data_IF_050280720427
#
_entry.id   IF_050280720427
#
_cell.length_a   1.000
_cell.length_b   1.000
_cell.length_c   1.000
_cell.angle_alpha   90.00
_cell.angle_beta   90.00
_cell.angle_gamma   90.00
#
_symmetry.space_group_name_H-M   'P 1'
#
loop_
_entity.id
_entity.type
_entity.pdbx_description
1 polymer ?
#
# COMPACT_ATOMS: atom_id res chain seq x y z
N UNK A 1 25.87 -22.96 -3.01
CA UNK A 1 25.14 -21.53 -2.71
C UNK A 1 25.32 -20.79 -3.61
N UNK A 2 24.22 -20.27 -4.54
CA UNK A 2 24.46 -19.28 -5.47
C UNK A 2 25.08 -17.81 -5.06
N UNK A 3 25.79 -17.30 -6.17
CA UNK A 3 27.10 -16.38 -5.52
C UNK A 3 26.21 -14.76 -5.74
N UNK A 4 25.31 -14.62 -4.93
CA UNK A 4 24.60 -13.17 -5.35
C UNK A 4 24.64 -12.12 -4.62
N UNK A 5 24.95 -11.42 -5.87
CA UNK A 5 25.28 -10.03 -4.82
C UNK A 5 24.00 -9.45 -4.80
N UNK A 6 24.12 -8.45 -3.40
CA UNK A 6 23.48 -7.22 -3.27
C UNK A 6 24.02 -5.73 -3.31
N UNK A 7 22.78 -5.16 -2.66
CA UNK A 7 23.24 -3.60 -2.18
C UNK A 7 23.72 -3.89 -1.05
N UNK A 8 24.90 -3.54 -0.90
CA UNK A 8 25.68 -3.24 0.76
C UNK A 8 24.65 -2.43 1.28
N UNK A 9 23.97 -2.47 2.51
CA UNK A 9 22.82 -1.94 3.57
C UNK A 9 23.93 -0.60 3.80
N UNK A 10 24.55 -0.74 4.09
CA UNK A 10 25.74 0.66 4.65
C UNK A 10 25.65 1.74 3.87
N UNK A 11 25.87 1.27 2.55
CA UNK A 11 26.15 1.98 1.30
C UNK A 11 24.93 2.65 0.88
N UNK A 12 23.85 2.20 1.14
CA UNK A 12 22.46 2.46 0.58
C UNK A 12 21.97 3.33 1.79
N UNK A 13 21.87 3.04 2.92
CA UNK A 13 21.69 4.06 3.76
C UNK A 13 22.67 5.19 3.60
N UNK A 14 24.19 5.34 3.81
CA UNK A 14 24.90 6.84 3.37
C UNK A 14 24.37 7.01 2.15
N UNK A 15 23.89 6.98 0.97
CA UNK A 15 23.53 7.10 -0.17
C UNK A 15 22.33 8.04 0.09
N UNK A 16 21.19 7.31 0.67
CA UNK A 16 20.28 7.82 1.31
C UNK A 16 20.01 9.36 1.80
N UNK A 17 21.18 9.14 3.15
CA UNK A 17 21.09 10.46 3.55
C UNK A 17 21.82 11.24 3.40
N UNK A 18 22.96 11.16 2.34
CA UNK A 18 23.21 11.75 1.21
C UNK A 18 22.51 13.21 0.64
N UNK A 19 21.62 12.27 0.04
CA UNK A 19 20.55 12.51 -0.58
C UNK A 19 19.41 13.51 0.13
N UNK A 20 19.26 13.19 1.16
CA UNK A 20 18.18 13.52 1.94
C UNK A 20 19.32 14.88 2.20
N UNK A 21 20.55 14.63 2.74
CA UNK A 21 21.26 16.20 3.40
C UNK A 21 21.45 17.41 1.79
N UNK A 22 21.31 16.80 0.49
CA UNK A 22 21.39 17.79 -0.41
C UNK A 22 19.78 18.22 -0.71
N UNK A 23 19.26 17.40 -0.50
CA UNK A 23 17.80 18.28 -0.87
C UNK A 23 17.19 19.34 0.45
N UNK A 24 17.77 19.48 1.68
CA UNK A 24 17.42 20.14 2.34
C UNK A 24 18.44 21.29 2.10
N UNK A 25 20.15 21.42 1.96
CA UNK A 25 20.80 21.96 1.80
C UNK A 25 19.77 23.22 0.43
N UNK A 26 19.55 22.42 -0.43
CA UNK A 26 19.02 23.02 -1.62
C UNK A 26 17.57 23.65 -1.18
N UNK A 27 16.76 23.31 -0.15
CA UNK A 27 15.53 24.24 -0.07
C UNK A 27 16.28 25.35 1.19
N UNK A 28 17.13 25.29 1.81
CA UNK A 28 17.84 26.46 2.84
C UNK A 28 18.46 27.20 1.95
N UNK A 29 19.33 27.17 0.72
CA UNK A 29 19.91 27.91 -0.46
C UNK A 29 18.88 28.73 -1.00
N UNK A 30 17.41 28.10 -1.69
CA UNK A 30 16.60 28.61 -1.73
C UNK A 30 15.57 29.63 -1.16
N UNK A 31 15.28 29.23 0.11
CA UNK A 31 15.07 29.98 1.19
C UNK A 31 15.94 31.75 1.37
N UNK A 32 17.68 30.87 1.40
CA UNK A 32 18.24 32.19 1.92
C UNK A 32 18.52 33.40 -0.14
N UNK A 33 18.23 32.38 -1.12
CA UNK A 33 17.83 33.73 -2.17
C UNK A 33 16.59 34.61 -2.23
N UNK A 34 15.72 33.79 -1.51
CA UNK A 34 14.74 34.60 -1.38
C UNK A 34 14.80 35.77 -0.28
N UNK A 35 15.43 35.58 0.78
CA UNK A 35 15.84 36.69 1.58
C UNK A 35 16.87 37.97 1.10
N UNK A 36 17.78 37.24 0.22
CA UNK A 36 18.87 37.93 -0.24
C UNK A 36 18.20 39.22 -1.54
N UNK A 37 17.03 38.59 -1.47
CA UNK A 37 16.08 39.30 -2.24
C UNK A 37 15.24 40.36 -2.08
N UNK A 38 14.50 40.10 -1.28
CA UNK A 38 13.73 40.75 -0.33
C UNK A 38 14.75 42.19 0.05
N UNK A 39 15.51 41.88 1.02
CA UNK A 39 16.51 42.67 1.57
C UNK A 39 17.07 43.59 0.25
N UNK A 40 17.16 43.47 -1.38
CA UNK A 40 17.41 44.16 -2.23
C UNK A 40 16.56 45.59 -2.51
N UNK A 41 15.35 45.04 -1.85
CA UNK A 41 13.93 45.84 -3.20
C UNK A 41 12.88 46.16 -1.83
N UNK A 42 13.34 46.12 -0.78
CA UNK A 42 12.91 46.48 0.46
C UNK A 42 13.17 48.02 1.49
N UNK A 43 12.89 48.60 2.36
CA UNK A 43 13.44 49.61 3.30
C UNK A 43 14.60 49.64 4.09
N UNK A 44 15.01 49.56 4.38
CA UNK A 44 15.89 49.61 5.40
C UNK A 44 15.89 49.06 6.20
N UNK A 45 14.81 49.39 7.28
CA UNK A 45 14.16 49.68 8.72
C UNK A 45 13.76 48.02 9.17
N UNK A 46 13.63 47.42 8.03
CA UNK A 46 13.13 45.97 7.84
C UNK A 46 14.19 44.65 7.78
N UNK A 47 15.10 45.26 7.74
CA UNK A 47 16.41 44.78 6.92
C UNK A 47 17.36 43.94 7.94
N UNK A 48 16.95 44.55 9.56
CA UNK A 48 17.78 43.91 10.19
C UNK A 48 17.45 42.40 10.82
N UNK A 49 16.16 42.37 11.13
CA UNK A 49 16.14 40.81 11.57
C UNK A 49 15.99 39.95 10.04
N UNK A 50 16.41 40.54 8.97
CA UNK A 50 16.49 39.71 7.53
C UNK A 50 17.84 38.91 7.66
N UNK A 51 18.88 40.15 7.67
CA UNK A 51 20.28 39.64 8.16
C UNK A 51 20.58 38.63 9.35
N UNK A 52 19.88 38.59 10.49
CA UNK A 52 20.06 38.04 11.17
C UNK A 52 19.51 36.27 10.54
N UNK A 53 18.34 36.60 10.42
CA UNK A 53 17.62 35.02 9.71
C UNK A 53 18.90 34.72 8.45
N UNK A 54 19.45 35.70 7.24
CA UNK A 54 20.53 35.38 6.63
C UNK A 54 21.51 34.63 7.04
N UNK A 55 22.24 34.84 8.49
CA UNK A 55 22.92 34.83 9.56
C UNK A 55 22.78 32.82 9.70
N UNK A 56 21.91 32.96 10.19
CA UNK A 56 21.40 31.37 10.85
C UNK A 56 21.31 30.42 9.51
N UNK A 57 20.70 30.76 8.75
CA UNK A 57 20.47 30.05 7.37
C UNK A 57 21.90 29.57 6.78
N UNK A 58 22.79 30.60 6.32
CA UNK A 58 24.43 30.47 6.19
C UNK A 58 24.50 28.99 6.92
N UNK A 59 24.80 29.54 8.65
CA UNK A 59 25.01 28.31 9.44
C UNK A 59 24.52 27.24 8.75
N UNK A 60 23.57 27.24 9.41
CA UNK A 60 23.11 25.66 9.04
C UNK A 60 22.78 24.73 7.40
N UNK A 61 23.24 25.88 6.50
CA UNK A 61 23.99 25.16 5.37
C UNK A 61 25.23 24.81 5.63
N UNK A 62 26.49 25.16 5.86
CA UNK A 62 27.27 25.20 6.38
C UNK A 62 27.25 23.61 7.39
N UNK A 63 26.92 23.65 8.36
CA UNK A 63 26.38 22.59 9.34
C UNK A 63 26.20 21.31 7.92
N UNK A 64 25.17 21.49 7.33
CA UNK A 64 24.64 20.25 7.03
C UNK A 64 25.45 19.79 5.29
N UNK A 65 26.12 21.05 5.08
CA UNK A 65 27.21 20.75 4.03
C UNK A 65 28.67 19.66 4.72
N UNK A 66 29.15 19.97 5.85
CA UNK A 66 30.23 19.30 6.57
C UNK A 66 29.36 17.65 6.84
N UNK A 67 27.97 17.83 7.32
CA UNK A 67 27.39 16.64 7.78
C UNK A 67 27.32 16.13 6.07
N UNK A 68 27.56 16.69 4.82
CA UNK A 68 27.29 15.79 3.59
C UNK A 68 28.53 15.22 3.86
N UNK A 69 29.99 16.15 3.64
CA UNK A 69 30.90 15.62 3.69
C UNK A 69 31.55 13.75 4.43
N UNK A 70 31.00 14.38 6.01
CA UNK A 70 31.04 13.06 6.75
C UNK A 70 30.49 11.72 5.85
N UNK A 71 28.97 11.98 5.71
CA UNK A 71 28.30 10.68 4.81
C UNK A 71 29.45 10.40 3.67
N UNK A 72 29.69 11.12 3.03
CA UNK A 72 30.58 10.62 1.45
C UNK A 72 32.02 9.95 2.45
N UNK A 73 32.61 10.62 2.74
CA UNK A 73 33.69 9.78 3.45
C UNK A 73 33.45 8.72 4.19
N UNK A 74 32.64 8.30 4.62
CA UNK A 74 31.72 7.36 5.15
C UNK A 74 31.50 6.23 4.59
N UNK A 75 30.57 6.62 3.65
CA UNK A 75 30.44 5.96 2.40
C UNK A 75 31.37 5.46 1.60
N UNK A 76 32.43 5.79 1.45
CA UNK A 76 33.75 5.61 0.49
C UNK A 76 34.03 3.66 1.21
N UNK A 77 34.05 3.86 2.48
CA UNK A 77 34.43 2.73 3.35
C UNK A 77 34.08 1.33 2.77
N UNK A 78 32.50 1.59 2.42
CA UNK A 78 32.03 0.40 1.45
C UNK A 78 31.48 0.36 0.32
N UNK A 79 32.04 -1.01 0.08
CA UNK A 79 31.09 -1.14 -1.58
C UNK A 79 30.07 -1.49 -2.17
N UNK A 80 29.37 -0.50 -3.72
CA UNK A 80 28.39 -0.26 -3.48
C UNK A 80 27.39 -1.69 -3.45
N UNK A 81 28.01 -3.14 -3.80
CA UNK A 81 27.31 -4.18 -3.79
C UNK A 81 28.49 -5.72 -3.13
N UNK A 82 27.53 -5.82 -2.01
CA UNK A 82 28.39 -7.36 -1.35
C UNK A 82 27.55 -8.66 -1.50
N UNK A 83 28.59 -9.67 -1.49
CA UNK A 83 28.07 -11.15 -1.49
C UNK A 83 27.22 -11.34 0.04
N UNK A 84 26.10 -12.12 -0.62
CA UNK A 84 25.61 -12.14 1.08
C UNK A 84 26.34 -13.61 1.77
N UNK A 85 26.90 -14.30 1.13
CA UNK A 85 27.69 -14.83 1.92
C UNK A 85 28.65 -14.28 2.94
N UNK A 86 29.57 -13.04 2.38
CA UNK A 86 30.15 -11.98 3.04
C UNK A 86 29.56 -11.23 3.79
N UNK A 87 28.47 -11.29 4.19
CA UNK A 87 27.76 -10.35 5.16
C UNK A 87 27.41 -10.38 6.41
N UNK A 88 27.51 -9.72 7.60
CA UNK A 88 27.99 -9.94 8.84
C UNK A 88 25.95 -10.47 9.31
N UNK A 89 26.35 -11.43 10.23
CA UNK A 89 25.14 -12.55 10.08
C UNK A 89 23.79 -11.56 10.87
N UNK A 90 24.21 -11.06 11.88
CA UNK A 90 23.41 -9.38 12.21
C UNK A 90 22.40 -8.73 11.44
N UNK A 91 23.04 -8.80 10.41
CA UNK A 91 22.27 -7.83 8.39
C UNK A 91 22.66 -8.60 7.97
N UNK A 92 22.61 -9.97 7.68
CA UNK A 92 22.48 -10.79 6.51
C UNK A 92 21.10 -10.95 6.29
N UNK A 93 20.94 -10.89 4.72
CA UNK A 93 19.43 -11.25 4.46
C UNK A 93 19.25 -12.59 4.68
N UNK A 94 18.33 -12.83 5.53
CA UNK A 94 18.21 -14.16 6.08
C UNK A 94 16.85 -14.67 4.89
N UNK A 95 16.54 -13.98 4.20
CA UNK A 95 15.24 -14.24 3.20
C UNK A 95 15.36 -13.47 2.39
N UNK A 96 15.56 -13.58 0.98
CA UNK A 96 14.81 -12.59 -0.39
C UNK A 96 13.50 -12.61 0.14
N UNK A 97 13.24 -10.93 0.19
CA UNK A 97 11.98 -10.57 0.16
C UNK A 97 11.33 -10.70 -1.46
N UNK A 98 12.14 -10.74 -2.30
CA UNK A 98 11.20 -10.85 -3.54
C UNK A 98 10.78 -12.53 -3.64
N UNK A 99 10.99 -13.46 -2.92
CA UNK A 99 10.08 -14.74 -3.07
C UNK A 99 8.76 -14.86 -2.91
N UNK A 100 8.94 -13.94 -1.25
CA UNK A 100 7.88 -13.61 -0.46
C UNK A 100 7.01 -12.87 -1.09
N UNK A 101 7.62 -11.71 -2.06
CA UNK A 101 6.68 -10.56 -2.29
C UNK A 101 6.15 -10.91 -3.64
N UNK A 102 6.55 -12.17 -4.27
CA UNK A 102 5.98 -12.38 -5.26
C UNK A 102 5.24 -13.48 -4.99
N UNK A 103 4.91 -14.15 -3.93
CA UNK A 103 4.00 -14.95 -3.65
C UNK A 103 2.70 -13.76 -3.29
N UNK A 104 2.99 -13.26 -2.35
CA UNK A 104 1.83 -12.16 -1.62
C UNK A 104 1.43 -11.04 -3.18
N UNK A 105 2.22 -10.87 -4.23
CA UNK A 105 1.64 -10.31 -5.46
C UNK A 105 0.47 -11.50 -5.83
N UNK A 106 0.97 -12.88 -6.19
CA UNK A 106 0.52 -13.83 -7.01
C UNK A 106 -1.16 -14.30 -6.40
N UNK A 107 -1.41 -13.92 -4.54
CA UNK A 107 -2.59 -13.98 -3.93
C UNK A 107 -3.44 -12.50 -4.47
N UNK A 108 -2.60 -11.51 -4.15
CA UNK A 108 -3.56 -10.48 -4.46
C UNK A 108 -4.08 -9.98 -5.68
N UNK A 109 -3.49 -10.75 -6.85
CA UNK A 109 -3.74 -11.05 -8.41
C UNK A 109 -5.01 -11.99 -8.81
N UNK A 110 -4.69 -13.19 -7.66
CA UNK A 110 -5.91 -14.44 -7.96
C UNK A 110 -7.48 -13.55 -7.57
N UNK A 111 -6.78 -12.93 -5.77
CA UNK A 111 -8.10 -11.98 -5.52
C UNK A 111 -8.66 -10.71 -6.39
N UNK A 112 -7.51 -9.85 -7.22
CA UNK A 112 -8.21 -8.99 -7.49
C UNK A 112 -9.13 -9.55 -9.25
N UNK A 113 -8.57 -10.69 -9.70
CA UNK A 113 -9.07 -11.32 -10.64
C UNK A 113 -10.22 -12.16 -10.25
N UNK A 114 -10.82 -12.28 -9.06
CA UNK A 114 -12.32 -12.88 -8.38
C UNK A 114 -12.94 -11.72 -8.19
N UNK A 115 -12.57 -10.59 -7.73
CA UNK A 115 -13.28 -9.62 -7.28
C UNK A 115 -14.18 -9.10 -8.67
N UNK A 116 -13.21 -8.71 -9.86
CA UNK A 116 -13.22 -8.63 -10.62
C UNK A 116 -14.30 -9.49 -11.87
N UNK A 117 -13.82 -10.56 -11.82
CA UNK A 117 -15.07 -11.60 -12.43
C UNK A 117 -16.55 -11.74 -11.63
N UNK A 118 -16.24 -11.16 -10.10
CA UNK A 118 -17.74 -10.87 -9.35
C UNK A 118 -18.66 -9.69 -9.56
N UNK A 119 -17.88 -8.82 -10.46
CA UNK A 119 -18.35 -7.85 -9.97
C UNK A 119 -18.72 -7.67 -11.94
N UNK A 120 -18.04 -8.16 -13.02
CA UNK A 120 -18.85 -8.24 -13.84
C UNK A 120 -19.96 -9.59 -13.66
N UNK A 121 -19.97 -10.35 -13.50
CA UNK A 121 -21.30 -11.42 -12.90
C UNK A 121 -22.47 -10.22 -12.43
N UNK A 122 -22.35 -9.43 -10.99
CA UNK A 122 -23.09 -8.40 -11.01
C UNK A 122 -23.96 -7.73 -11.57
N UNK A 123 -22.35 -7.12 -12.73
CA UNK A 123 -23.18 -5.89 -13.51
C UNK A 123 -24.55 -5.62 -14.41
N UNK A 124 -24.97 -6.71 -15.05
CA UNK A 124 -25.99 -7.53 -15.58
C UNK A 124 -26.98 -6.80 -15.16
N UNK A 125 -27.08 -7.07 -14.09
CA UNK A 125 -28.30 -7.28 -12.58
C UNK A 125 -28.63 -5.83 -11.73
N UNK A 126 -27.37 -4.87 -12.42
CA UNK A 126 -27.19 -3.42 -11.39
C UNK A 126 -27.00 -2.34 -12.39
N UNK A 127 -28.51 -1.61 -12.18
CA UNK A 127 -28.50 -0.40 -13.15
C UNK A 127 -27.35 0.45 -12.98
N UNK A 128 -26.98 1.26 -11.44
CA UNK A 128 -25.74 1.95 -11.63
C UNK A 128 -24.07 0.70 -12.11
N UNK A 129 -23.85 -0.02 -13.04
CA UNK A 129 -23.18 -0.73 -12.27
C UNK A 129 -21.90 -0.41 -13.48
N UNK A 130 -21.62 0.74 -14.54
CA UNK A 130 -20.75 1.77 -15.12
C UNK A 130 -20.43 2.33 -13.48
N UNK A 131 -20.69 2.92 -12.92
CA UNK A 131 -20.08 3.27 -11.80
C UNK A 131 -19.72 2.96 -10.19
N UNK A 132 -20.62 1.88 -9.66
CA UNK A 132 -20.74 1.42 -8.29
C UNK A 132 -20.76 0.10 -8.63
N UNK A 133 -20.83 -0.69 -9.56
CA UNK A 133 -20.33 -2.17 -9.22
C UNK A 133 -19.14 -2.70 -8.86
N UNK A 134 -17.92 -1.82 -8.27
CA UNK A 134 -17.12 -2.60 -7.89
C UNK A 134 -17.36 -2.09 -6.13
N UNK A 135 -18.38 -0.87 -6.25
CA UNK A 135 -18.57 -0.59 -4.59
C UNK A 135 -19.24 -1.49 -4.17
N UNK A 136 -20.37 -1.76 -4.88
CA UNK A 136 -21.31 -2.94 -4.53
C UNK A 136 -20.31 -4.36 -3.77
N UNK A 137 -19.64 -4.67 -4.76
CA UNK A 137 -19.12 -6.34 -4.94
C UNK A 137 -18.73 -5.89 -3.18
N UNK A 138 -17.36 -4.48 -3.08
CA UNK A 138 -16.76 -4.36 -1.79
C UNK A 138 -17.73 -4.62 -1.14
N UNK A 139 -18.84 -4.05 -0.45
CA UNK A 139 -19.71 -4.54 0.24
C UNK A 139 -20.31 -5.33 0.62
N UNK A 140 -20.76 -6.38 -0.21
CA UNK A 140 -20.70 -7.83 0.02
C UNK A 140 -20.05 -8.28 0.15
N UNK A 141 -18.81 -8.50 -0.05
CA UNK A 141 -17.79 -9.06 -0.11
C UNK A 141 -17.20 -8.77 1.42
N UNK A 142 -17.50 -7.51 2.19
CA UNK A 142 -17.06 -7.38 3.39
C UNK A 142 -18.39 -7.45 4.46
N UNK A 143 -19.29 -7.51 3.75
CA UNK A 143 -20.50 -7.82 4.70
C UNK A 143 -20.75 -9.23 5.45
N UNK A 144 -21.04 -9.07 6.89
CA UNK A 144 -21.46 -9.87 7.89
C UNK A 144 -21.99 -11.29 7.25
N UNK A 145 -21.36 -12.76 7.67
CA UNK A 145 -22.70 -13.83 7.12
C UNK A 145 -22.58 -14.73 8.29
N UNK A 146 -23.56 -15.39 8.10
CA UNK A 146 -23.31 -16.42 8.94
C UNK A 146 -23.46 -18.09 8.03
N UNK A 147 -22.44 -18.72 8.57
CA UNK A 147 -22.43 -19.98 8.13
C UNK A 147 -22.60 -21.12 9.15
N UNK A 148 -23.31 -21.99 8.10
CA UNK A 148 -24.08 -23.13 8.97
C UNK A 148 -23.95 -24.59 8.06
N UNK A 149 -22.19 -25.28 8.71
CA UNK A 149 -22.61 -26.43 7.96
C UNK A 149 -24.03 -27.62 8.37
N UNK A 150 -24.54 -28.17 7.20
CA UNK A 150 -25.59 -29.33 7.52
C UNK A 150 -24.19 -30.79 6.65
N UNK A 151 -24.05 -31.10 7.75
CA UNK A 151 -23.36 -32.46 6.96
C UNK A 151 -24.35 -33.69 6.80
N UNK A 152 -25.50 -33.77 7.19
CA UNK A 152 -26.34 -34.69 6.68
C UNK A 152 -26.92 -34.46 5.22
N UNK A 153 -26.93 -33.50 4.90
CA UNK A 153 -27.71 -32.73 3.68
C UNK A 153 -26.52 -32.46 2.17
N UNK A 154 -25.10 -32.37 3.08
CA UNK A 154 -23.92 -32.44 2.63
C UNK A 154 -23.49 -30.82 1.99
N UNK A 155 -24.29 -30.21 2.91
CA UNK A 155 -24.41 -27.89 2.63
C UNK A 155 -23.87 -27.80 3.62
N UNK A 156 -23.40 -26.60 2.60
CA UNK A 156 -22.87 -25.49 3.41
C UNK A 156 -23.71 -24.36 3.36
N UNK A 157 -24.70 -23.80 4.34
CA UNK A 157 -26.15 -22.52 4.26
C UNK A 157 -25.00 -21.28 4.76
N UNK A 158 -24.81 -20.22 3.19
CA UNK A 158 -24.29 -19.28 3.51
C UNK A 158 -25.26 -18.11 4.00
N UNK A 159 -25.77 -17.65 5.00
CA UNK A 159 -26.80 -16.78 4.79
C UNK A 159 -26.13 -15.12 4.91
N UNK A 160 -26.25 -14.21 4.32
CA UNK A 160 -25.85 -12.85 3.75
C UNK A 160 -26.84 -12.42 4.14
N UNK A 161 -26.71 -10.78 5.29
CA UNK A 161 -27.84 -9.58 5.69
C UNK A 161 -28.20 -8.65 4.66
N UNK A 162 -28.89 -8.13 4.77
CA UNK A 162 -29.73 -7.57 3.60
C UNK A 162 -29.09 -6.24 3.87
N UNK A 163 -28.78 -5.57 2.66
CA UNK A 163 -27.83 -4.48 1.73
C UNK A 163 -28.99 -3.26 2.31
N UNK A 164 -28.23 -2.15 2.87
CA UNK A 164 -29.08 -0.87 2.98
C UNK A 164 -29.90 -0.81 1.88
N UNK A 165 -29.80 -0.70 0.88
CA UNK A 165 -30.68 -0.05 -0.61
C UNK A 165 -31.50 -1.48 -1.53
N UNK A 166 -32.67 -1.30 -1.14
CA UNK A 166 -33.27 -2.24 -2.33
C UNK A 166 -33.01 -2.44 -3.59
N UNK A 167 -32.37 -1.43 -4.26
CA UNK A 167 -31.78 -2.02 -5.54
C UNK A 167 -30.36 -3.15 -5.38
N UNK A 168 -29.56 -2.76 -4.04
CA UNK A 168 -28.50 -3.82 -4.04
C UNK A 168 -28.94 -4.95 -3.51
N UNK A 169 -30.19 -4.92 -2.74
CA UNK A 169 -30.94 -6.79 -2.55
C UNK A 169 -31.10 -7.19 -3.94
N UNK A 170 -31.85 -6.41 -4.62
CA UNK A 170 -32.64 -7.05 -5.81
C UNK A 170 -31.57 -7.67 -6.59
N UNK A 171 -30.05 -6.73 -7.16
CA UNK A 171 -29.22 -7.29 -7.74
C UNK A 171 -28.04 -8.53 -6.66
N UNK A 172 -28.38 -8.79 -5.71
CA UNK A 172 -27.87 -9.39 -4.83
C UNK A 172 -28.15 -10.98 -4.48
N UNK A 173 -30.10 -10.81 -4.71
CA UNK A 173 -30.46 -12.19 -4.92
C UNK A 173 -30.52 -13.14 -6.15
N UNK A 174 -30.31 -11.77 -7.38
CA UNK A 174 -30.24 -12.36 -8.53
C UNK A 174 -28.87 -13.13 -8.58
N UNK A 175 -27.17 -12.56 -8.15
CA UNK A 175 -26.54 -13.35 -7.89
C UNK A 175 -26.34 -14.93 -7.63
N UNK A 176 -27.04 -14.63 -6.28
CA UNK A 176 -27.02 -15.86 -5.26
C UNK A 176 -27.76 -16.75 -5.87
N UNK A 177 -28.95 -16.54 -6.56
CA UNK A 177 -29.50 -17.31 -7.47
C UNK A 177 -28.69 -18.02 -8.65
N UNK A 178 -27.22 -17.65 -9.62
CA UNK A 178 -26.42 -17.93 -9.80
C UNK A 178 -24.98 -18.46 -9.69
N UNK A 179 -25.17 -18.07 -8.30
CA UNK A 179 -24.12 -18.98 -7.67
C UNK A 179 -24.06 -20.06 -6.84
N UNK A 180 -26.24 -20.41 -6.41
CA UNK A 180 -26.13 -21.67 -5.90
C UNK A 180 -26.46 -22.42 -7.25
N UNK A 181 -26.91 -21.72 -8.46
CA UNK A 181 -26.99 -23.07 -10.21
C UNK A 181 -25.23 -23.19 -9.82
N UNK A 182 -24.56 -23.03 -9.61
CA UNK A 182 -23.01 -23.44 -10.02
C UNK A 182 -22.18 -24.82 -9.76
N UNK A 183 -23.61 -24.75 -8.24
CA UNK A 183 -23.38 -26.02 -7.33
C UNK A 183 -21.81 -26.55 -6.97
N UNK A 184 -21.55 -25.01 -6.26
CA UNK A 184 -19.89 -25.02 -5.83
C UNK A 184 -19.53 -25.83 -5.13
N UNK A 185 -18.34 -26.68 -4.78
CA UNK A 185 -18.23 -27.60 -3.47
C UNK A 185 -17.37 -26.82 -2.94
N UNK A 186 -17.33 -26.83 -1.55
CA UNK A 186 -16.53 -25.42 -0.89
C UNK A 186 -14.99 -26.62 -1.00
N UNK A 187 -13.86 -25.97 -0.93
CA UNK A 187 -12.86 -26.17 -0.88
C UNK A 187 -12.21 -27.38 0.10
N UNK A 188 -12.08 -28.66 0.32
CA UNK A 188 -11.38 -29.27 1.42
C UNK A 188 -12.46 -29.81 1.78
N UNK A 189 -13.69 -29.89 1.00
CA UNK A 189 -14.93 -30.67 1.69
C UNK A 189 -16.08 -31.06 0.78
N UNK A 190 -16.85 -31.60 1.45
CA UNK A 190 -18.16 -32.18 0.20
C UNK A 190 -19.29 -31.48 0.37
N UNK A 191 -18.93 -30.04 1.20
CA UNK A 191 -20.28 -29.67 1.11
C UNK A 191 -20.62 -28.72 -0.05
N UNK A 192 -22.00 -28.80 0.11
CA UNK A 192 -21.79 -27.79 -1.93
C UNK A 192 -22.72 -26.25 -1.07
N UNK A 193 -22.17 -25.41 -1.83
CA UNK A 193 -22.42 -23.98 -1.11
C UNK A 193 -24.01 -23.40 -1.61
N UNK A 194 -24.46 -23.22 -0.59
CA UNK A 194 -26.19 -22.60 -0.81
C UNK A 194 -26.49 -21.34 -0.02
N UNK A 195 -26.19 -20.66 -0.76
CA UNK A 195 -25.76 -18.94 -0.76
C UNK A 195 -28.03 -18.73 -0.03
N UNK A 196 -27.75 -18.23 0.59
CA UNK A 196 -29.37 -17.41 1.43
C UNK A 196 -29.45 -15.96 1.92
N UNK A 197 -30.87 -15.08 1.71
CA UNK A 197 -30.61 -13.67 2.13
C UNK A 197 -30.90 -13.53 3.36
N UNK A 198 -30.53 -13.61 4.87
CA UNK A 198 -31.16 -13.09 6.07
C UNK A 198 -32.50 -11.93 5.73
N UNK A 199 -33.96 -13.18 5.49
CA UNK A 199 -34.93 -12.01 5.87
C UNK A 199 -34.94 -11.71 7.04
N UNK A 200 -34.59 -10.46 7.26
CA UNK A 200 -35.61 -9.87 8.48
C UNK A 200 -37.41 -9.55 8.65
N UNK A 201 -37.34 -10.83 9.80
CA UNK A 201 -38.71 -10.41 10.17
C UNK A 201 -38.75 -9.43 11.18
N UNK A 202 -38.86 -7.99 10.17
CA UNK A 202 -39.35 -7.08 10.99
C UNK A 202 -40.97 -6.93 10.98
N UNK A 203 -41.50 -7.38 12.21
CA UNK A 203 -43.08 -7.48 12.36
C UNK A 203 -43.20 -6.17 13.38
#
# INVERSE_FOLDING_TARGET
MTNIKVNHPRYRKLTYLIGKTREKISRRGAKLYTLIEKNITEELEDNRNNEIRQLTIRQEIEELQQLEQSYLTERAKYPSRIKIKDMPDKIRYNQLNGESKHFNNIIKMICYRAESAFANLLAPYYKKSLNEKRALTKKIINNRIDLKPNYEEKKLYIKLYTLPAPRDNDALHKILETLNDSKTVYPGTNLVLCYEIATSKYT
#
